data_IF_183487215967
#
_entry.id   IF_183487215967
#
_cell.length_a   1.000
_cell.length_b   1.000
_cell.length_c   1.000
_cell.angle_alpha   90.00
_cell.angle_beta   90.00
_cell.angle_gamma   90.00
#
_symmetry.space_group_name_H-M   'P 1'
#
loop_
_entity.id
_entity.type
_entity.pdbx_description
1 polymer ?
#
# COMPACT_ATOMS: atom_id res chain seq x y z
N UNK A 1 14.00 -17.78 -12.31
CA UNK A 1 13.46 -17.18 -13.46
C UNK A 1 12.33 -17.53 -14.08
N UNK A 2 12.12 -18.31 -14.49
CA UNK A 2 10.91 -18.92 -15.55
C UNK A 2 9.48 -18.81 -14.90
N UNK A 3 9.14 -18.51 -14.00
CA UNK A 3 7.86 -18.17 -13.53
C UNK A 3 7.38 -16.77 -12.73
N UNK A 4 8.20 -16.31 -12.80
CA UNK A 4 8.27 -14.47 -12.07
C UNK A 4 6.78 -13.66 -13.03
N UNK A 5 6.88 -13.99 -14.53
CA UNK A 5 5.49 -13.27 -15.08
C UNK A 5 4.30 -13.88 -14.35
N UNK A 6 4.18 -15.20 -14.60
CA UNK A 6 3.13 -16.06 -14.25
C UNK A 6 2.60 -15.62 -12.43
N UNK A 7 3.39 -15.63 -11.57
CA UNK A 7 2.85 -15.20 -10.49
C UNK A 7 2.60 -13.98 -10.27
N UNK A 8 3.42 -12.89 -10.48
CA UNK A 8 3.31 -11.72 -10.89
C UNK A 8 1.68 -11.41 -11.27
N UNK A 9 1.07 -11.84 -12.22
CA UNK A 9 -0.02 -11.73 -13.05
C UNK A 9 -1.24 -12.36 -12.13
N UNK A 10 -0.89 -13.54 -11.72
CA UNK A 10 -1.46 -14.29 -10.81
C UNK A 10 -2.23 -13.03 -9.25
N UNK A 11 -0.94 -12.66 -8.95
CA UNK A 11 -1.07 -11.37 -7.69
C UNK A 11 -1.50 -10.84 -8.05
N UNK A 12 -1.69 -9.75 -9.25
CA UNK A 12 -2.59 -8.90 -9.42
C UNK A 12 -4.08 -9.41 -9.51
N UNK A 13 -4.15 -10.94 -10.06
CA UNK A 13 -5.57 -10.63 -10.22
C UNK A 13 -6.60 -11.41 -9.23
N UNK A 14 -5.61 -11.31 -8.05
CA UNK A 14 -5.97 -11.81 -6.79
C UNK A 14 -6.39 -10.84 -6.34
N UNK A 15 -5.32 -9.62 -6.21
CA UNK A 15 -5.40 -7.92 -5.67
C UNK A 15 -7.20 -7.22 -6.04
N UNK A 16 -6.96 -7.59 -7.27
CA UNK A 16 -7.78 -6.87 -8.35
C UNK A 16 -9.72 -7.74 -8.10
N UNK A 17 -9.20 -8.80 -7.94
CA UNK A 17 -10.60 -9.98 -7.79
C UNK A 17 -10.58 -10.69 -6.29
N UNK A 18 -10.80 -10.10 -5.25
CA UNK A 18 -10.16 -10.77 -4.27
C UNK A 18 -11.47 -12.36 -3.91
N UNK A 19 -11.32 -13.42 -3.30
CA UNK A 19 -12.71 -14.33 -3.25
C UNK A 19 -13.58 -12.97 -1.95
N UNK A 20 -14.78 -13.86 -1.91
CA UNK A 20 -16.07 -13.04 -1.10
C UNK A 20 -15.37 -13.30 0.38
N UNK A 21 -14.61 -13.97 0.92
CA UNK A 21 -14.09 -13.73 2.36
C UNK A 21 -13.26 -13.19 2.97
N UNK A 22 -12.72 -12.96 1.45
CA UNK A 22 -11.66 -11.48 2.19
C UNK A 22 -11.39 -10.42 1.42
N UNK A 23 -11.28 -9.30 2.55
CA UNK A 23 -11.42 -7.65 2.14
C UNK A 23 -9.87 -7.21 2.14
N UNK A 24 -9.64 -6.70 1.31
CA UNK A 24 -8.42 -6.20 0.63
C UNK A 24 -8.26 -4.54 0.91
N UNK A 25 -7.81 -4.53 1.71
CA UNK A 25 -7.23 -3.14 2.00
C UNK A 25 -6.11 -2.34 1.35
N UNK A 26 -6.36 -1.53 0.68
CA UNK A 26 -4.73 -1.05 -0.42
C UNK A 26 -4.37 0.50 0.20
N UNK A 27 -3.53 0.21 0.62
CA UNK A 27 -2.61 1.55 1.18
C UNK A 27 -0.97 1.49 0.48
N UNK A 28 -1.76 2.68 -0.43
CA UNK A 28 -0.70 3.43 -1.25
C UNK A 28 -0.29 5.49 -1.05
N UNK A 29 0.57 5.79 -1.21
CA UNK A 29 1.11 7.01 -1.69
C UNK A 29 0.43 7.84 -1.96
N UNK A 30 -0.18 9.06 -1.92
CA UNK A 30 -0.94 9.92 -2.80
C UNK A 30 0.30 10.48 -3.87
N UNK A 31 -0.27 11.53 -5.10
CA UNK A 31 0.77 12.00 -5.53
C UNK A 31 1.88 13.11 -5.10
N UNK A 32 1.18 13.73 -3.77
CA UNK A 32 2.29 14.11 -3.26
C UNK A 32 3.49 13.36 -2.30
N UNK A 33 3.46 12.16 -2.45
CA UNK A 33 4.93 11.33 -2.04
C UNK A 33 6.16 11.82 -2.40
N UNK A 34 6.94 12.17 -1.34
CA UNK A 34 8.33 13.15 -2.45
C UNK A 34 9.41 11.99 -2.15
N UNK A 35 9.45 10.64 -1.83
CA UNK A 35 10.33 9.86 -1.15
C UNK A 35 10.57 8.54 -2.79
N UNK A 36 11.47 8.59 -3.32
CA UNK A 36 12.21 7.94 -4.57
C UNK A 36 13.12 6.90 -3.86
N UNK A 37 13.87 5.84 -4.81
CA UNK A 37 14.85 4.76 -4.59
C UNK A 37 16.26 5.73 -4.01
N UNK A 38 16.36 6.77 -4.53
CA UNK A 38 17.80 7.71 -4.04
C UNK A 38 17.40 8.67 -3.39
N UNK A 39 16.05 8.86 -2.66
CA UNK A 39 16.04 9.75 -1.60
C UNK A 39 17.12 9.73 -0.34
N UNK A 40 17.68 10.63 0.48
CA UNK A 40 18.53 10.86 1.68
C UNK A 40 18.26 11.80 2.48
N UNK A 41 17.36 12.51 1.84
CA UNK A 41 16.56 13.90 3.07
C UNK A 41 15.94 13.00 4.11
N UNK A 42 16.69 13.38 5.03
CA UNK A 42 16.34 12.51 6.39
C UNK A 42 14.26 13.31 6.16
N UNK A 43 13.76 14.64 6.51
CA UNK A 43 12.83 14.94 6.37
C UNK A 43 12.19 14.76 5.61
N UNK A 44 12.17 14.26 4.26
CA UNK A 44 11.79 13.99 3.28
C UNK A 44 11.21 12.39 3.49
N UNK A 45 12.01 11.35 3.89
CA UNK A 45 12.12 10.50 4.80
C UNK A 45 10.70 9.75 5.83
N UNK A 46 11.36 10.91 6.68
CA UNK A 46 10.65 11.17 7.77
C UNK A 46 9.14 11.26 7.49
N UNK A 47 8.51 12.30 7.06
CA UNK A 47 7.64 13.00 6.14
C UNK A 47 6.93 12.11 5.48
N UNK A 48 7.48 10.91 4.41
CA UNK A 48 6.91 9.58 4.21
C UNK A 48 6.73 8.49 4.72
N UNK A 49 7.50 8.59 5.94
CA UNK A 49 7.03 7.30 7.08
C UNK A 49 6.16 7.94 7.57
N UNK A 50 5.76 9.28 7.84
CA UNK A 50 4.99 9.71 8.80
C UNK A 50 3.00 9.03 7.92
N UNK A 51 3.15 9.71 6.76
CA UNK A 51 2.31 9.30 5.66
C UNK A 51 1.67 8.01 5.59
N UNK A 52 2.86 6.98 6.13
CA UNK A 52 2.04 5.46 6.02
C UNK A 52 1.64 5.08 6.96
N UNK A 53 2.39 5.68 8.26
CA UNK A 53 1.18 5.76 9.81
C UNK A 53 0.15 5.79 9.89
N UNK A 54 -0.06 7.14 9.06
CA UNK A 54 -1.52 7.51 8.68
C UNK A 54 -2.81 7.05 8.34
N UNK A 55 -2.13 6.57 6.98
CA UNK A 55 -2.70 5.44 5.92
C UNK A 55 -3.47 4.46 6.88
N UNK A 56 -1.99 3.87 7.50
CA UNK A 56 -2.51 2.74 7.53
C UNK A 56 -3.71 2.27 9.23
N UNK A 57 -3.19 3.81 10.24
CA UNK A 57 -4.64 4.25 11.30
C UNK A 57 -5.64 4.19 10.43
N UNK A 58 -5.63 5.46 9.22
CA UNK A 58 -7.08 5.20 8.60
C UNK A 58 -7.69 4.20 8.26
N UNK A 59 -6.80 3.18 7.64
CA UNK A 59 -7.51 1.72 7.01
C UNK A 59 -7.98 1.04 8.19
N UNK A 60 -7.42 0.66 9.66
CA UNK A 60 -8.04 0.28 10.30
C UNK A 60 -8.90 0.81 10.83
N UNK A 61 -9.28 1.65 10.96
CA UNK A 61 -10.36 2.91 11.48
C UNK A 61 -11.30 2.31 10.43
N UNK A 62 -11.32 2.48 9.64
CA UNK A 62 -12.01 2.25 8.38
C UNK A 62 -12.88 0.60 8.33
N UNK A 63 -11.97 -0.35 8.23
CA UNK A 63 -12.13 -1.54 9.08
C UNK A 63 -12.83 -2.09 10.08
N UNK A 64 -12.71 -1.27 11.15
CA UNK A 64 -13.78 -1.44 12.65
C UNK A 64 -15.16 -0.76 12.44
N UNK A 65 -15.39 -0.14 11.00
CA UNK A 65 -16.78 1.00 10.82
C UNK A 65 -16.79 2.15 12.29
N UNK A 66 -15.75 2.43 12.78
CA UNK A 66 -15.66 3.86 13.93
C UNK A 66 -15.23 4.60 12.83
N UNK A 67 -16.56 5.74 12.48
CA UNK A 67 -16.70 7.12 12.21
C UNK A 67 -16.14 7.90 13.02
#
# INVERSE_FOLDING_TARGET
MINRADHYNQTLAFINNPPQDCTINVITPDDNFAVGRLTTNNNKLEAGYQMGLRAAKNASISALGIN
#
